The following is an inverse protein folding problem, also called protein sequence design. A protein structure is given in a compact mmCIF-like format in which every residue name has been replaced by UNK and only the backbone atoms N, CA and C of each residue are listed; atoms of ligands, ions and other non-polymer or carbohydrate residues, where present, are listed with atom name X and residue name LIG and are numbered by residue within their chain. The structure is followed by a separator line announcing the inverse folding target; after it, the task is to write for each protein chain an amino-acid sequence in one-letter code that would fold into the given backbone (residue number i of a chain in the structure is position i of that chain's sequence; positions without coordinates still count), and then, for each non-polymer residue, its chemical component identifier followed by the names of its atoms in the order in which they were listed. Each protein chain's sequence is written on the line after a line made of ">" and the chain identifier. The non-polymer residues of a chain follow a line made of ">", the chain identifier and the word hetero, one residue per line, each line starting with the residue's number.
data_IF_775311033035
#
_entry.id   IF_775311033035
#
_cell.length_a   1.000
_cell.length_b   1.000
_cell.length_c   1.000
_cell.angle_alpha   90.00
_cell.angle_beta   90.00
_cell.angle_gamma   90.00
#
_symmetry.space_group_name_H-M   'P 1'
#
loop_
_entity.id
_entity.type
_entity.pdbx_description
1 polymer ?
#
# COMPACT_ATOMS: atom_id res chain seq x y z
N UNK A 1 -18.86 19.65 19.75
CA UNK A 1 -17.73 18.72 19.86
C UNK A 1 -18.38 17.81 19.72
N UNK A 2 -18.70 16.88 18.67
CA UNK A 2 -19.44 15.91 18.54
C UNK A 2 -18.60 14.55 18.90
N UNK A 3 -18.74 14.04 20.28
CA UNK A 3 -17.93 12.37 20.44
C UNK A 3 -17.86 11.85 19.34
N UNK A 4 -17.01 11.68 18.55
CA UNK A 4 -16.55 10.78 17.77
C UNK A 4 -16.31 9.38 18.32
N UNK A 5 -16.67 8.45 17.66
CA UNK A 5 -16.10 6.87 18.71
C UNK A 5 -14.50 6.90 18.97
N UNK A 6 -14.69 6.44 20.35
CA UNK A 6 -13.43 6.42 21.08
C UNK A 6 -12.40 5.80 20.32
N UNK A 7 -11.15 6.07 20.01
CA UNK A 7 -10.57 5.52 19.11
C UNK A 7 -10.45 3.62 19.84
N UNK A 8 -10.38 3.16 20.58
CA UNK A 8 -10.40 1.93 21.03
C UNK A 8 -11.54 1.42 20.09
N UNK A 9 -12.93 2.01 19.95
CA UNK A 9 -14.00 1.42 19.66
C UNK A 9 -13.74 1.77 17.88
N UNK A 10 -12.72 2.34 17.81
CA UNK A 10 -12.64 2.46 16.12
C UNK A 10 -11.57 1.52 15.74
N UNK A 11 -10.78 1.14 16.61
CA UNK A 11 -9.80 -0.08 16.71
C UNK A 11 -10.54 -1.33 16.36
N UNK A 12 -11.07 -1.66 17.71
CA UNK A 12 -11.89 -3.08 17.68
C UNK A 12 -13.02 -3.17 16.27
N UNK A 13 -13.49 -2.69 15.59
CA UNK A 13 -14.35 -2.65 14.42
C UNK A 13 -13.30 -2.61 13.28
N UNK A 14 -12.00 -2.29 13.19
CA UNK A 14 -10.97 -2.36 12.23
C UNK A 14 -10.53 -3.62 12.46
N UNK A 15 -10.45 -4.27 13.50
CA UNK A 15 -9.78 -5.22 14.04
C UNK A 15 -10.27 -6.32 13.85
N UNK A 16 -11.74 -6.32 13.80
CA UNK A 16 -12.92 -7.33 13.42
C UNK A 16 -12.87 -7.75 11.60
N UNK A 17 -12.54 -6.85 10.74
CA UNK A 17 -12.03 -7.03 9.86
C UNK A 17 -10.27 -7.50 9.04
N UNK A 18 -9.69 -7.68 10.38
CA UNK A 18 -8.52 -8.12 10.17
C UNK A 18 -8.15 -9.73 11.18
N UNK A 19 -7.75 -10.59 10.36
CA UNK A 19 -7.47 -11.42 11.10
C UNK A 19 -6.28 -11.54 10.83
N UNK A 20 -5.58 -11.52 12.58
CA UNK A 20 -4.35 -11.70 12.90
C UNK A 20 -3.62 -10.38 12.13
N UNK A 21 -3.74 -9.60 12.26
CA UNK A 21 -2.94 -8.33 12.41
C UNK A 21 -3.20 -7.00 13.02
N UNK A 22 -3.31 -7.37 14.38
CA UNK A 22 -3.86 -6.69 15.51
C UNK A 22 -2.01 -5.83 15.53
N UNK A 23 -0.99 -6.50 15.47
CA UNK A 23 0.25 -5.63 15.90
C UNK A 23 0.37 -4.71 14.79
N UNK A 24 0.36 -4.90 13.47
CA UNK A 24 -0.01 -4.63 12.16
C UNK A 24 -0.50 -3.19 11.87
N UNK A 25 -1.51 -3.20 12.59
CA UNK A 25 -2.52 -2.39 12.54
C UNK A 25 -2.33 -1.36 13.41
N UNK A 26 -2.39 -1.54 14.50
CA UNK A 26 -1.26 -0.87 15.93
C UNK A 26 -0.12 0.27 15.74
N UNK A 27 0.58 -0.77 14.56
CA UNK A 27 1.97 0.09 14.50
C UNK A 27 1.49 0.91 13.41
N UNK A 28 0.23 0.72 12.15
CA UNK A 28 0.00 1.92 11.18
C UNK A 28 -0.64 2.94 11.91
N UNK A 29 -1.57 2.05 13.13
CA UNK A 29 -2.05 3.43 13.71
C UNK A 29 -1.20 4.35 14.53
N UNK A 30 -0.21 4.03 14.94
CA UNK A 30 0.37 5.05 15.60
C UNK A 30 1.80 5.95 14.88
N UNK A 31 2.07 5.07 13.68
CA UNK A 31 2.88 6.11 12.15
C UNK A 31 2.04 7.24 12.07
N UNK A 32 0.75 7.02 11.44
CA UNK A 32 -0.48 7.71 11.22
C UNK A 32 -0.50 8.93 12.13
N UNK A 33 -0.65 8.72 13.49
CA UNK A 33 -0.76 9.66 14.56
C UNK A 33 0.04 10.46 15.47
N UNK A 34 1.33 9.61 14.45
CA UNK A 34 2.51 10.87 15.03
C UNK A 34 2.86 11.71 13.57
N UNK A 35 2.26 11.50 11.98
CA UNK A 35 2.10 12.57 11.27
C UNK A 35 2.99 12.02 9.90
N UNK A 36 3.51 10.23 10.18
CA UNK A 36 4.31 9.86 9.64
C UNK A 36 4.07 9.33 8.11
N UNK A 37 4.72 9.26 6.95
CA UNK A 37 4.47 8.25 5.86
C UNK A 37 4.97 6.99 5.89
N UNK A 38 4.48 6.42 5.28
CA UNK A 38 4.82 4.60 5.70
C UNK A 38 4.64 4.06 4.30
N UNK A 39 6.11 2.48 4.44
CA UNK A 39 6.08 1.65 3.72
C UNK A 39 5.48 0.42 4.54
N UNK A 40 4.87 -0.69 3.75
CA UNK A 40 4.53 -1.42 4.08
C UNK A 40 5.01 -3.04 3.24
N UNK A 41 6.32 -3.09 3.83
CA UNK A 41 7.45 -4.52 3.26
C UNK A 41 6.95 -5.78 3.55
N UNK A 42 6.58 -6.66 2.59
CA UNK A 42 6.21 -7.85 2.27
C UNK A 42 5.97 -8.55 1.44
N UNK A 43 5.86 -10.28 1.73
CA UNK A 43 5.46 -10.60 0.10
C UNK A 43 3.90 -10.22 0.20
N UNK A 44 3.63 -10.77 -1.51
CA UNK A 44 2.49 -10.41 -1.80
C UNK A 44 1.07 -11.16 -1.25
N UNK A 45 -0.07 -10.77 -1.52
CA UNK A 45 -1.03 -11.64 -0.66
C UNK A 45 -1.28 -11.90 1.51
N UNK A 46 -0.09 -10.55 1.38
CA UNK A 46 -0.29 -10.43 2.68
C UNK A 46 -1.03 -9.24 3.44
N UNK A 47 -2.10 -9.06 2.95
CA UNK A 47 -3.39 -8.13 3.29
C UNK A 47 -3.03 -7.25 3.52
N UNK A 48 -1.65 -6.56 2.78
CA UNK A 48 -1.57 -4.76 2.96
C UNK A 48 -2.54 -3.71 2.65
N UNK A 49 -2.64 -4.10 1.43
CA UNK A 49 -3.61 -3.23 0.93
C UNK A 49 -5.27 -3.41 1.43
N UNK A 50 -5.77 -4.24 2.02
CA UNK A 50 -7.32 -4.73 2.76
C UNK A 50 -6.67 -4.07 4.31
N UNK A 51 -5.88 -3.96 5.37
CA UNK A 51 -5.72 -3.25 6.16
C UNK A 51 -5.80 -1.30 5.87
N UNK A 52 -4.99 -1.25 4.70
CA UNK A 52 -5.42 -0.06 4.95
C UNK A 52 -6.82 0.58 4.54
N UNK A 53 -7.25 0.19 3.35
CA UNK A 53 -8.72 0.18 3.24
C UNK A 53 -9.63 0.23 4.35
N UNK A 54 -9.50 -0.84 5.22
CA UNK A 54 -10.16 -0.90 6.77
C UNK A 54 -9.95 -0.03 7.41
N UNK A 55 -8.69 0.74 7.46
CA UNK A 55 -8.48 1.97 8.48
C UNK A 55 -9.56 3.24 7.74
N UNK A 56 -9.02 3.72 6.50
CA UNK A 56 -9.54 4.39 5.52
C UNK A 56 -10.89 4.79 5.81
N UNK A 57 -11.56 3.09 5.23
CA UNK A 57 -13.15 3.32 5.48
C UNK A 57 -13.73 3.63 6.93
N UNK A 58 -13.03 3.26 8.07
CA UNK A 58 -13.83 3.69 8.88
C UNK A 58 -13.64 4.73 10.11
N UNK A 59 -12.40 5.72 9.38
CA UNK A 59 -12.05 6.98 9.55
C UNK A 59 -12.39 8.29 9.02
N UNK A 60 -13.42 7.41 7.34
CA UNK A 60 -13.76 8.39 6.58
C UNK A 60 -12.26 9.00 5.65
N UNK A 61 -11.16 8.42 5.69
CA UNK A 61 -10.21 9.01 4.79
C UNK A 61 -10.10 8.97 3.53
N UNK A 62 -9.94 9.97 2.79
CA UNK A 62 -9.94 9.91 1.32
C UNK A 62 -8.86 9.12 1.15
N UNK A 63 -9.11 7.83 0.12
CA UNK A 63 -8.10 6.93 -0.07
C UNK A 63 -7.69 6.81 -2.16
N UNK A 64 -6.50 7.26 -1.86
CA UNK A 64 -6.54 7.63 -4.01
C UNK A 64 -5.32 6.50 -3.83
N UNK A 65 -5.60 5.61 -5.09
CA UNK A 65 -5.05 4.28 -5.00
C UNK A 65 -4.21 4.60 -6.65
N UNK A 66 -2.81 4.23 -6.50
CA UNK A 66 -1.80 4.20 -7.55
C UNK A 66 -1.12 2.88 -7.84
N UNK A 67 -0.32 2.10 -9.04
CA UNK A 67 0.19 1.13 -9.23
C UNK A 67 1.34 1.20 -9.39
N UNK A 68 2.36 1.67 -8.78
CA UNK A 68 4.22 1.35 -9.30
C UNK A 68 4.29 0.65 -10.49
N UNK A 69 4.19 1.10 -11.42
CA UNK A 69 5.42 0.62 -12.44
C UNK A 69 5.75 1.49 -13.47
N UNK A 70 6.70 1.04 -14.26
CA UNK A 70 7.55 2.03 -15.26
C UNK A 70 7.34 2.95 -16.20
N UNK A 71 5.62 3.06 -16.23
CA UNK A 71 4.72 4.22 -17.49
C UNK A 71 4.70 4.97 -16.05
N UNK A 72 4.86 4.95 -14.74
CA UNK A 72 4.12 6.00 -13.81
C UNK A 72 5.60 6.87 -13.66
N UNK A 73 5.14 8.43 -14.63
CA UNK A 73 5.72 9.36 -14.55
C UNK A 73 5.40 10.51 -13.67
N UNK A 74 6.08 11.56 -13.14
CA UNK A 74 5.99 12.55 -12.38
C UNK A 74 4.83 13.47 -12.60
N UNK A 75 4.75 13.59 -14.26
CA UNK A 75 3.20 13.96 -15.02
C UNK A 75 1.91 13.29 -15.05
N UNK A 76 1.58 11.70 -14.73
CA UNK A 76 1.08 10.82 -14.28
C UNK A 76 0.63 11.21 -12.97
N UNK A 77 1.53 11.42 -12.17
CA UNK A 77 1.49 11.51 -11.09
C UNK A 77 0.98 12.80 -9.98
N UNK A 78 1.24 13.65 -10.77
CA UNK A 78 0.86 15.40 -10.05
C UNK A 78 -0.31 15.96 -10.81
N UNK A 79 -0.08 15.27 -12.32
CA UNK A 79 -1.79 15.86 -13.26
C UNK A 79 -0.55 16.23 -14.63
N UNK A 80 -2.02 16.96 -15.56
CA UNK A 80 -1.43 17.48 -16.75
C UNK A 80 -2.26 18.53 -16.97
N UNK A 81 -2.20 19.27 -18.01
CA UNK A 81 -2.96 20.41 -18.64
C UNK A 81 -4.10 19.46 -19.66
N UNK A 82 -5.03 19.78 -19.68
CA UNK A 82 -6.32 19.60 -20.10
C UNK A 82 -5.70 19.41 -22.07
N UNK A 83 -5.54 18.41 -22.99
CA UNK A 83 -4.87 19.15 -24.26
C UNK A 83 -6.29 19.55 -25.53
N UNK A 84 -7.40 18.97 -24.93
CA UNK A 84 -8.47 19.79 -25.74
C UNK A 84 -8.57 21.28 -25.40
N UNK A 85 -8.36 21.92 -23.84
CA UNK A 85 -8.63 23.27 -23.79
C UNK A 85 -7.02 23.70 -23.77
N UNK A 86 -6.18 23.18 -24.07
CA UNK A 86 -5.17 24.08 -24.02
C UNK A 86 -5.12 24.77 -25.56
N UNK A 87 -5.81 23.78 -26.63
CA UNK A 87 -5.84 24.37 -27.91
C UNK A 87 -6.60 25.02 -27.92
N UNK A 88 -7.35 25.53 -26.78
CA UNK A 88 -8.93 26.89 -27.34
C UNK A 88 -8.43 27.91 -26.29
N UNK A 89 -8.02 27.59 -25.04
CA UNK A 89 -7.83 28.54 -24.30
C UNK A 89 -6.38 29.05 -23.30
N UNK A 90 -4.95 28.12 -24.02
CA UNK A 90 -3.80 28.31 -23.81
C UNK A 90 -3.58 27.15 -22.14
N UNK A 91 -2.56 27.74 -22.61
CA UNK A 91 -1.66 27.13 -20.41
C UNK A 91 -2.42 27.87 -19.53
N UNK A 92 -3.70 27.93 -19.18
CA UNK A 92 -4.28 27.88 -18.11
C UNK A 92 -4.43 26.82 -16.76
N UNK A 93 -3.97 28.00 -15.16
CA UNK A 93 -4.50 26.90 -14.40
C UNK A 93 -5.49 26.14 -14.20
N UNK A 94 -6.46 26.94 -14.61
CA UNK A 94 -7.98 26.44 -15.05
C UNK A 94 -7.94 25.00 -15.47
N UNK A 95 -7.30 24.90 -16.41
CA UNK A 95 -6.88 23.71 -17.30
C UNK A 95 -6.14 22.78 -17.17
N UNK A 96 -5.36 23.38 -16.33
CA UNK A 96 -4.90 21.72 -15.17
C UNK A 96 -5.82 20.91 -14.47
N UNK A 97 -5.35 19.47 -14.73
CA UNK A 97 -6.27 18.69 -13.98
C UNK A 97 -4.95 18.04 -13.12
N UNK A 98 -5.60 17.78 -11.75
CA UNK A 98 -4.57 17.16 -10.44
C UNK A 98 -4.15 15.98 -10.98
N UNK A 99 -3.43 15.23 -10.73
CA UNK A 99 -3.00 13.50 -10.95
C UNK A 99 -3.39 13.49 -9.15
N UNK A 100 -3.11 11.99 -8.96
CA UNK A 100 -3.32 11.54 -8.07
C UNK A 100 -2.33 11.88 -6.48
N UNK A 101 -1.63 12.53 -6.79
CA UNK A 101 -0.79 13.07 -5.58
C UNK A 101 -1.27 14.25 -5.51
N UNK A 102 -1.55 14.98 -5.93
CA UNK A 102 -2.59 16.48 -5.71
C UNK A 102 -3.37 16.64 -5.38
N UNK A 103 -4.51 14.97 -5.64
CA UNK A 103 -5.87 15.00 -4.96
C UNK A 103 -5.37 14.50 -3.91
N UNK A 104 -4.68 13.39 -3.74
CA UNK A 104 -4.27 13.67 -2.01
C UNK A 104 -3.83 14.54 -1.07
N UNK A 105 -3.01 14.88 -1.66
CA UNK A 105 -2.70 16.49 -0.72
C UNK A 105 -3.51 17.54 -0.94
N UNK A 106 -4.29 17.93 -1.70
CA UNK A 106 -5.49 18.65 -1.26
C UNK A 106 -7.17 18.20 -0.39
N UNK A 107 -7.14 17.03 -0.85
CA UNK A 107 -7.92 16.22 -0.21
C UNK A 107 -7.80 15.57 1.14
N UNK A 108 -6.32 15.85 1.81
CA UNK A 108 -5.64 15.54 2.91
C UNK A 108 -5.85 13.77 3.18
N UNK A 109 -5.88 13.53 1.90
CA UNK A 109 -6.27 12.10 2.20
C UNK A 109 -4.57 10.98 2.22
N UNK A 110 -4.92 9.57 1.94
CA UNK A 110 -3.50 8.80 2.02
C UNK A 110 -3.76 8.40 0.37
N UNK A 111 -2.47 8.63 -0.07
CA UNK A 111 -1.90 8.36 -1.44
C UNK A 111 -1.30 7.01 -1.11
N UNK A 112 -1.92 6.04 -1.02
CA UNK A 112 -1.73 4.71 -1.43
C UNK A 112 -1.05 3.90 -3.11
N UNK A 113 -0.10 3.52 -2.65
CA UNK A 113 1.14 3.39 -4.00
C UNK A 113 1.65 1.70 -3.80
N UNK A 114 1.13 1.23 -4.15
CA UNK A 114 1.19 -0.33 -4.59
C UNK A 114 2.17 -0.26 -5.38
N UNK A 115 3.68 -1.77 -5.05
CA UNK A 115 4.43 -1.95 -6.11
C UNK A 115 5.57 -0.58 -6.08
N UNK A 116 5.60 0.27 -4.95
CA UNK A 116 6.26 1.40 -5.01
C UNK A 116 7.54 1.53 -5.78
N UNK A 117 8.34 0.11 -5.71
CA UNK A 117 9.91 -0.10 -6.14
C UNK A 117 9.89 0.02 -7.52
N UNK A 118 8.97 -0.48 -8.32
CA UNK A 118 8.39 -0.47 -9.64
C UNK A 118 8.51 0.80 -10.06
N UNK A 119 8.48 1.80 -9.50
CA UNK A 119 8.39 3.17 -10.48
C UNK A 119 9.22 3.46 -10.58
N UNK A 120 9.58 4.36 -11.89
CA UNK A 120 10.89 5.03 -11.91
C UNK A 120 11.40 6.24 -11.03
N UNK A 121 12.61 6.35 -11.09
CA UNK A 121 13.68 7.15 -10.00
C UNK A 121 13.41 8.15 -10.09
N UNK A 122 12.96 9.30 -11.21
CA UNK A 122 12.37 10.84 -11.32
C UNK A 122 10.97 10.70 -10.53
N UNK A 123 9.93 9.92 -10.26
CA UNK A 123 8.93 9.90 -9.82
C UNK A 123 8.87 9.22 -8.44
N UNK A 124 9.57 8.51 -7.94
CA UNK A 124 10.52 8.60 -6.90
C UNK A 124 10.95 9.99 -5.72
N UNK A 125 11.52 10.72 -6.53
CA UNK A 125 12.45 11.85 -6.33
C UNK A 125 10.84 12.93 -6.05
N UNK A 126 10.24 12.65 -6.95
CA UNK A 126 8.77 13.43 -6.89
C UNK A 126 8.14 13.75 -5.63
N UNK A 127 7.72 12.04 -5.00
CA UNK A 127 7.20 11.78 -4.18
C UNK A 127 8.09 12.07 -2.70
N UNK A 128 9.30 12.29 -3.11
CA UNK A 128 10.25 12.13 -1.64
C UNK A 128 10.25 13.77 -1.47
N UNK A 129 9.96 14.67 -1.83
CA UNK A 129 10.14 15.90 -2.51
C UNK A 129 8.43 16.34 -1.63
N UNK A 130 7.62 15.53 -2.18
CA UNK A 130 5.94 15.99 -1.79
C UNK A 130 6.38 15.63 -0.23
N UNK A 131 6.78 14.27 0.23
CA UNK A 131 6.64 13.98 1.52
C UNK A 131 7.33 14.85 2.41
N UNK A 132 8.92 15.83 2.34
CA UNK A 132 9.82 16.32 2.86
C UNK A 132 9.15 18.04 2.93
N UNK A 133 8.89 18.26 1.53
CA UNK A 133 8.08 19.65 1.60
C UNK A 133 6.89 19.90 2.06
N UNK A 134 5.92 18.82 1.95
CA UNK A 134 4.66 19.36 2.02
C UNK A 134 4.09 19.99 0.97
N UNK A 135 4.92 19.94 -0.07
CA UNK A 135 4.44 21.24 -1.11
C UNK A 135 4.51 20.46 -2.66
N UNK A 136 4.04 20.88 -3.68
CA UNK A 136 4.58 20.57 -5.06
C UNK A 136 4.35 21.63 -5.92
N UNK A 137 5.32 22.02 -6.52
CA UNK A 137 5.09 23.06 -7.70
C UNK A 137 4.89 22.29 -9.10
N UNK A 138 3.59 23.46 -9.10
CA UNK A 138 2.88 22.79 -10.43
C UNK A 138 3.51 23.91 -11.55
N UNK A 139 3.52 23.96 -12.93
CA UNK A 139 3.71 24.58 -13.99
C UNK A 139 2.45 25.71 -13.91
N UNK A 140 2.88 26.62 -14.22
CA UNK A 140 1.29 27.53 -14.31
C UNK A 140 0.20 27.38 -13.51
N UNK A 141 0.26 26.95 -12.45
CA UNK A 141 -0.51 26.69 -11.78
C UNK A 141 -0.43 27.18 -9.63
N UNK A 142 0.95 27.21 -9.83
CA UNK A 142 1.45 27.51 -8.44
C UNK A 142 2.06 26.44 -7.65
N UNK A 143 2.22 26.80 -6.37
CA UNK A 143 2.51 25.98 -5.34
C UNK A 143 0.96 25.21 -4.68
N UNK A 144 0.98 23.64 -4.47
CA UNK A 144 0.33 23.53 -3.87
C UNK A 144 0.77 22.71 -2.64
N UNK A 145 0.11 22.96 -1.46
CA UNK A 145 0.21 22.62 -0.52
C UNK A 145 -0.68 21.12 0.25
N UNK A 146 0.58 20.40 0.74
CA UNK A 146 -0.39 19.36 0.85
C UNK A 146 -1.30 19.65 2.52
N UNK A 147 -2.59 19.00 2.58
CA UNK A 147 -3.18 19.63 3.72
C UNK A 147 -2.85 18.76 4.98
N UNK A 148 -2.92 19.04 6.26
CA UNK A 148 -2.48 18.41 7.51
C UNK A 148 -2.24 16.90 7.54
N UNK A 149 -3.51 16.59 7.14
CA UNK A 149 -3.52 15.01 7.39
C UNK A 149 -3.33 13.92 6.23
N UNK A 150 -2.87 14.59 5.10
CA UNK A 150 -2.52 13.99 3.78
C UNK A 150 -0.96 13.06 3.86
N UNK A 151 -1.29 12.04 4.05
CA UNK A 151 -0.06 11.33 4.11
C UNK A 151 0.15 10.15 2.80
N UNK A 152 1.60 9.46 2.57
CA UNK A 152 2.03 8.56 1.92
C UNK A 152 2.10 7.58 2.26
N UNK A 153 1.42 6.17 1.88
CA UNK A 153 1.40 5.41 2.54
C UNK A 153 1.69 3.94 1.29
N UNK A 154 3.13 3.56 1.07
CA UNK A 154 3.79 2.98 0.11
C UNK A 154 3.28 1.40 0.60
N UNK A 155 3.40 0.29 -0.31
CA UNK A 155 3.64 -1.03 -0.16
C UNK A 155 4.61 -1.57 -0.74
N UNK A 156 5.63 -2.20 -0.77
CA UNK A 156 6.69 -3.15 -1.71
C UNK A 156 6.69 -4.32 -1.17
N UNK A 157 7.49 -4.96 -2.47
CA UNK A 157 7.97 -6.28 -2.28
C UNK A 157 9.51 -6.10 -2.05
N UNK A 158 9.88 -6.64 -0.86
CA UNK A 158 11.55 -6.22 -0.44
C UNK A 158 12.25 -7.59 -1.48
N UNK A 159 11.65 -8.52 -1.99
CA UNK A 159 12.22 -9.71 -2.36
C UNK A 159 12.32 -10.18 -3.89
N UNK A 160 11.28 -9.02 -4.89
CA UNK A 160 11.26 -8.69 -6.18
C UNK A 160 12.33 -7.47 -6.42
N UNK A 161 13.07 -8.16 -7.20
CA UNK A 161 14.28 -7.08 -8.09
C UNK A 161 14.41 -7.20 -9.43
N UNK A 162 13.17 -7.73 -9.78
CA UNK A 162 13.02 -8.06 -10.97
C UNK A 162 12.14 -6.46 -11.75
N UNK A 163 12.78 -5.34 -12.71
CA UNK A 163 12.59 -4.36 -12.73
C UNK A 163 12.05 -3.27 -11.27
N UNK A 164 12.67 -3.18 -10.13
CA UNK A 164 12.69 -2.71 -9.29
C UNK A 164 14.01 -1.60 -8.48
N UNK A 165 13.76 -0.81 -8.01
CA UNK A 165 14.66 0.60 -8.33
C UNK A 165 15.25 0.15 -6.42
N UNK A 166 16.37 0.34 -6.35
CA UNK A 166 17.00 0.53 -4.69
C UNK A 166 16.22 1.63 -4.05
N UNK A 167 15.99 2.03 -3.28
CA UNK A 167 15.05 2.65 -2.42
C UNK A 167 16.68 3.65 -2.00
N UNK A 168 17.09 4.65 -2.11
CA UNK A 168 17.86 5.35 -1.56
C UNK A 168 18.18 5.61 0.25
N UNK A 169 19.33 5.68 0.49
CA UNK A 169 18.94 5.91 2.17
C UNK A 169 18.22 7.18 2.73
N UNK A 170 17.85 8.50 2.45
CA UNK A 170 17.24 9.53 1.96
C UNK A 170 15.67 8.89 1.84
N UNK A 171 15.12 7.94 1.58
CA UNK A 171 13.89 7.51 1.96
C UNK A 171 13.42 7.04 2.67
N UNK A 172 14.62 6.01 3.45
CA UNK A 172 14.37 5.22 5.12
C UNK A 172 14.76 6.54 5.89
N UNK A 173 14.97 6.93 5.77
CA UNK A 173 15.33 7.55 6.60
C UNK A 173 13.64 8.88 6.83
N UNK A 174 12.86 9.06 6.07
CA UNK A 174 11.69 10.14 6.01
C UNK A 174 10.39 8.89 6.08
N UNK A 175 10.72 8.14 6.52
CA UNK A 175 9.22 6.83 5.67
C UNK A 175 9.57 5.85 7.08
N UNK A 176 8.02 5.51 8.04
CA UNK A 176 8.07 4.37 8.68
C UNK A 176 8.24 3.25 7.95
N UNK A 177 9.16 2.23 8.11
CA UNK A 177 8.93 0.91 7.71
C UNK A 177 8.44 -0.08 8.82
N UNK A 178 7.53 -0.60 7.77
CA UNK A 178 6.58 -2.15 8.86
C UNK A 178 6.64 -3.02 7.55
N UNK A 179 7.11 -4.18 8.34
CA UNK A 179 7.36 -5.30 7.98
C UNK A 179 5.64 -6.55 7.85
N UNK A 180 5.70 -6.53 7.03
CA UNK A 180 4.47 -7.24 6.97
C UNK A 180 4.71 -8.76 6.14
N UNK A 181 4.45 -9.87 7.23
CA UNK A 181 5.46 -10.90 6.94
C UNK A 181 3.32 -11.69 6.73
N UNK A 182 3.69 -13.69 6.39
CA UNK A 182 2.68 -14.21 6.25
C UNK A 182 1.85 -14.56 7.82
N UNK A 183 0.56 -14.59 8.12
CA UNK A 183 0.39 -14.92 8.95
C UNK A 183 0.39 -16.14 9.17
N UNK A 184 -0.13 -16.68 10.70
CA UNK A 184 -0.18 -17.76 11.19
C UNK A 184 -0.62 -19.02 10.78
N UNK A 185 -0.83 -20.21 11.04
CA UNK A 185 -1.49 -20.93 10.35
C UNK A 185 -2.97 -20.97 10.87
N UNK A 186 -3.33 -20.39 11.83
CA UNK A 186 -4.65 -20.58 12.99
C UNK A 186 -5.29 -19.27 12.47
N UNK A 187 -4.63 -17.98 11.86
CA UNK A 187 -5.24 -17.04 11.14
C UNK A 187 -5.35 -16.69 9.96
N UNK A 188 -4.33 -17.90 9.18
CA UNK A 188 -4.73 -18.44 7.43
C UNK A 188 -6.15 -19.02 7.50
N UNK A 189 -6.28 -20.44 8.57
CA UNK A 189 -7.19 -20.73 8.40
C UNK A 189 -8.65 -20.21 8.61
N UNK A 190 -8.45 -18.83 9.47
CA UNK A 190 -9.98 -17.80 9.88
C UNK A 190 -10.05 -17.07 8.52
N UNK A 191 -8.73 -16.96 7.85
CA UNK A 191 -9.07 -16.29 6.76
C UNK A 191 -9.98 -16.88 5.12
N UNK A 192 -9.15 -18.15 5.07
CA UNK A 192 -10.13 -19.16 4.39
C UNK A 192 -11.31 -19.71 4.91
N UNK A 193 -11.53 -19.82 6.39
CA UNK A 193 -13.08 -19.74 6.64
C UNK A 193 -14.34 -18.94 6.71
N UNK A 194 -13.72 -17.12 6.37
CA UNK A 194 -14.13 -15.94 6.07
C UNK A 194 -14.60 -15.95 4.55
N UNK A 195 -13.71 -16.30 3.83
CA UNK A 195 -13.94 -16.22 2.09
C UNK A 195 -14.36 -17.12 1.51
N UNK A 196 -14.05 -18.60 1.89
CA UNK A 196 -14.22 -19.66 0.94
C UNK A 196 -15.63 -20.74 1.68
N UNK A 197 -16.31 -19.57 1.64
CA UNK A 197 -18.19 -20.31 2.56
C UNK A 197 -18.34 -21.51 1.42
N UNK A 198 -18.61 -22.73 2.22
CA UNK A 198 -19.03 -24.11 1.47
C UNK A 198 -20.52 -24.69 1.94
N UNK A 199 -21.65 -24.05 1.88
CA UNK A 199 -22.65 -24.30 2.80
C UNK A 199 -23.14 -25.35 2.93
N UNK A 200 -22.97 -26.50 1.14
CA UNK A 200 -23.36 -27.81 1.49
C UNK A 200 -22.18 -29.44 1.50
N UNK A 201 -21.10 -28.76 2.30
CA UNK A 201 -20.05 -29.47 3.17
C UNK A 201 -20.10 -29.96 4.57
N UNK A 202 -20.08 -31.02 4.91
CA UNK A 202 -20.50 -31.58 6.26
C UNK A 202 -18.99 -30.56 7.02
N UNK A 203 -19.80 -29.58 8.32
CA UNK A 203 -18.79 -28.81 8.94
C UNK A 203 -17.45 -29.60 9.40
N UNK A 204 -17.49 -30.77 9.79
CA UNK A 204 -16.51 -31.66 9.93
C UNK A 204 -15.54 -31.84 9.13
N UNK A 205 -15.62 -32.13 7.66
CA UNK A 205 -14.98 -32.00 6.50
C UNK A 205 -14.51 -30.92 6.58
N UNK A 206 -15.29 -29.79 5.98
CA UNK A 206 -15.12 -28.40 5.70
C UNK A 206 -13.97 -28.10 6.76
N UNK A 207 -13.59 -28.29 7.87
CA UNK A 207 -13.15 -27.77 8.43
C UNK A 207 -11.15 -28.45 8.37
N UNK A 208 -11.54 -29.71 7.84
CA UNK A 208 -10.28 -30.61 7.24
C UNK A 208 -9.94 -30.22 6.08
N UNK A 209 -10.85 -29.93 5.29
CA UNK A 209 -10.33 -29.15 3.74
C UNK A 209 -9.54 -27.84 3.84
N UNK A 210 -10.04 -26.65 5.06
CA UNK A 210 -9.65 -26.10 5.38
C UNK A 210 -8.23 -26.25 5.68
N UNK A 211 -7.83 -27.28 7.03
CA UNK A 211 -6.56 -27.25 7.47
C UNK A 211 -5.83 -27.91 6.64
N UNK A 212 -5.93 -28.49 5.87
CA UNK A 212 -5.25 -29.06 4.47
C UNK A 212 -5.16 -28.05 3.81
N UNK A 213 -5.97 -27.49 3.09
CA UNK A 213 -5.77 -26.11 2.33
C UNK A 213 -4.43 -24.82 2.77
N UNK A 214 -4.47 -25.07 3.53
CA UNK A 214 -3.62 -23.81 4.51
C UNK A 214 -2.29 -24.67 4.39
N UNK A 215 -2.62 -25.96 4.96
CA UNK A 215 -1.34 -26.81 5.27
C UNK A 215 -0.57 -26.86 3.76
N UNK A 216 -0.61 -27.15 2.93
CA UNK A 216 -0.85 -27.41 1.47
C UNK A 216 -0.22 -26.14 1.20
N UNK A 217 -0.73 -25.02 0.93
CA UNK A 217 -0.34 -23.31 0.64
C UNK A 217 1.05 -22.99 1.58
N UNK A 218 0.88 -23.34 3.26
CA UNK A 218 2.28 -23.34 3.68
C UNK A 218 3.64 -24.14 3.23
N UNK A 219 3.51 -25.11 2.87
CA UNK A 219 4.65 -26.16 2.53
C UNK A 219 5.08 -25.47 1.10
N UNK A 220 4.14 -25.28 -0.01
CA UNK A 220 4.68 -24.79 -1.11
C UNK A 220 5.57 -23.04 -0.78
N UNK A 221 5.18 -22.67 0.08
CA UNK A 221 6.15 -21.44 0.55
C UNK A 221 7.68 -21.83 0.80
N UNK A 222 7.50 -22.90 1.85
CA UNK A 222 8.84 -23.22 2.13
C UNK A 222 9.60 -24.54 1.63
N UNK A 223 8.93 -24.92 0.13
CA UNK A 223 9.61 -26.22 -0.46
C UNK A 223 10.80 -25.19 -1.28
N UNK A 224 11.93 -26.17 -1.28
CA UNK A 224 13.12 -25.57 -2.10
C UNK A 224 13.22 -25.64 -3.56
N UNK A 225 12.03 -26.46 -3.99
CA UNK A 225 11.84 -26.47 -5.53
C UNK A 225 10.91 -25.50 -6.12
N UNK A 226 9.82 -24.90 -5.21
CA UNK A 226 8.60 -24.41 -5.74
C UNK A 226 9.45 -22.69 -5.57
N UNK A 227 9.33 -22.02 -7.14
CA UNK A 227 10.23 -20.76 -7.22
C UNK A 227 8.58 -19.51 -6.90
N UNK A 228 8.45 -19.27 -5.67
CA UNK A 228 7.73 -18.44 -5.51
C UNK A 228 8.29 -17.29 -6.02
N UNK A 229 7.71 -15.98 -6.53
CA UNK A 229 8.31 -14.46 -7.07
C UNK A 229 9.26 -14.24 -5.63
N UNK A 230 8.87 -14.22 -4.55
CA UNK A 230 9.50 -13.72 -3.77
C UNK A 230 10.97 -14.22 -3.25
N UNK A 231 11.18 -15.74 -3.80
CA UNK A 231 12.55 -16.37 -3.20
C UNK A 231 13.39 -16.56 -4.53
N UNK A 232 13.37 -16.33 -5.54
CA UNK A 232 14.47 -16.40 -7.21
C UNK A 232 15.18 -15.82 -7.24
N UNK A 233 15.33 -15.13 -6.42
CA UNK A 233 17.05 -14.55 -6.34
C UNK A 233 17.77 -15.28 -5.25
N UNK A 234 17.51 -15.76 -4.14
CA UNK A 234 18.43 -16.79 -3.18
C UNK A 234 18.85 -18.21 -3.78
N UNK A 235 18.21 -18.09 -4.21
CA UNK A 235 18.21 -19.59 -4.94
C UNK A 235 19.30 -19.50 -6.47
N UNK A 236 18.94 -18.79 -6.86
CA UNK A 236 19.90 -18.36 -8.27
C UNK A 236 21.42 -18.24 -8.03
N UNK A 237 21.59 -18.07 -6.40
CA UNK A 237 23.24 -17.57 -6.34
C UNK A 237 23.76 -19.33 -5.95
N UNK A 238 22.89 -20.35 -5.93
CA UNK A 238 23.37 -21.96 -5.71
C UNK A 238 24.07 -21.88 -7.18
N UNK A 239 25.23 -22.81 -7.12
CA UNK A 239 26.46 -23.34 -8.28
C UNK A 239 25.38 -24.52 -8.58
N UNK A 240 24.88 -24.87 -9.68
CA UNK A 240 24.24 -26.31 -9.86
C UNK A 240 25.79 -26.76 -9.85
N UNK A 241 25.68 -28.21 -8.92
CA UNK A 241 27.13 -29.63 -8.74
C UNK A 241 26.35 -30.29 -9.84
#
# INVERSE_FOLDING_TARGET
>A
MTDGPSLAAAYDRVAAHLVGRERELTLVLAAVAAGRDIILEGPPGTSKSTLLRAITAEWGIPLVFVEGNADLTPSKLIGHHNPARVLREDYSPDNFVDGPLLQAMRDGGFLYIEEFNRAPEDTLNTLLTAMAERQVAVPTAGIVMAAPTFRVVASMNPYDNVGTVRLSTSVHDRICRLAIGYQDAAAERGIVALRALLPSVDPGLYQRLVADAVAVTRATREHPDIRQGSRSLENSSRPRM
#
